data_IF_373782659183
#
_entry.id   IF_373782659183
#
_cell.length_a   1.000
_cell.length_b   1.000
_cell.length_c   1.000
_cell.angle_alpha   90.00
_cell.angle_beta   90.00
_cell.angle_gamma   90.00
#
_symmetry.space_group_name_H-M   'P 1'
#
loop_
_entity.id
_entity.type
_entity.pdbx_description
1 polymer ?
#
# COMPACT_ATOMS: atom_id res chain seq x y z
N UNK A 1 -8.35 -0.42 -25.22
CA UNK A 1 -9.99 0.56 -24.55
C UNK A 1 -9.64 0.28 -23.14
N UNK A 2 -10.43 1.16 -22.03
CA UNK A 2 -10.30 1.35 -20.94
C UNK A 2 -11.14 0.67 -19.97
N UNK A 3 -10.73 0.05 -19.24
CA UNK A 3 -11.19 -0.35 -17.58
C UNK A 3 -11.30 0.92 -16.26
N UNK A 4 -11.97 0.91 -15.59
CA UNK A 4 -12.07 1.68 -13.96
C UNK A 4 -12.15 0.93 -12.87
N UNK A 5 -11.00 0.85 -11.99
CA UNK A 5 -11.33 0.60 -10.82
C UNK A 5 -13.00 0.91 -10.02
N UNK A 6 -13.40 0.24 -8.97
CA UNK A 6 -15.20 0.38 -8.60
C UNK A 6 -15.29 1.64 -8.24
N UNK A 7 -14.66 2.41 -7.33
CA UNK A 7 -14.68 3.64 -6.78
C UNK A 7 -15.73 3.51 -5.48
N UNK A 8 -14.59 2.85 -4.57
CA UNK A 8 -14.68 2.72 -3.25
C UNK A 8 -13.47 3.56 -2.51
N UNK A 9 -12.72 3.95 -2.98
CA UNK A 9 -11.92 4.63 -2.62
C UNK A 9 -10.14 4.59 -2.55
N UNK A 10 -9.81 5.75 -2.25
CA UNK A 10 -8.12 5.82 -2.94
C UNK A 10 -7.38 4.60 -2.17
N UNK A 11 -7.67 3.81 -0.71
CA UNK A 11 -7.03 2.57 -0.29
C UNK A 11 -7.60 1.18 -1.28
N UNK A 12 -8.77 0.83 -1.40
CA UNK A 12 -9.23 -0.12 -1.96
C UNK A 12 -8.80 -0.18 -3.74
N UNK A 13 -9.53 0.49 -3.76
CA UNK A 13 -8.82 0.75 -5.72
C UNK A 13 -7.91 1.20 -6.13
N UNK A 14 -6.50 1.52 -5.15
CA UNK A 14 -5.54 1.15 -5.22
C UNK A 14 -4.80 -0.23 -5.15
N UNK A 15 -5.43 -1.27 -4.24
CA UNK A 15 -4.92 -2.60 -4.28
C UNK A 15 -5.79 -3.36 -5.36
N UNK A 16 -7.17 -2.88 -5.94
CA UNK A 16 -7.88 -3.56 -7.40
C UNK A 16 -7.36 -2.85 -8.25
N UNK A 17 -6.26 -2.10 -8.25
CA UNK A 17 -5.39 -1.66 -9.44
C UNK A 17 -4.11 -2.43 -9.36
N UNK A 18 -3.54 -2.08 -8.38
CA UNK A 18 -2.28 -3.51 -8.83
C UNK A 18 -2.35 -5.03 -8.75
N UNK A 19 -3.97 -5.28 -8.49
CA UNK A 19 -4.14 -6.96 -8.74
C UNK A 19 -4.12 -6.80 -10.38
N UNK A 20 -5.02 -5.91 -10.85
CA UNK A 20 -5.69 -5.69 -12.62
C UNK A 20 -3.92 -5.66 -13.28
N UNK A 21 -3.15 -4.68 -12.59
CA UNK A 21 -1.70 -4.39 -13.38
C UNK A 21 -0.32 -5.74 -13.38
N UNK A 22 -0.71 -6.16 -12.11
CA UNK A 22 0.51 -7.41 -11.96
C UNK A 22 -0.11 -8.55 -12.64
N UNK A 23 -1.75 -8.62 -12.88
CA UNK A 23 -2.02 -10.04 -13.86
C UNK A 23 -1.84 -9.01 -15.28
N UNK A 24 -2.14 -8.14 -15.77
CA UNK A 24 -1.55 -7.66 -16.84
C UNK A 24 -0.25 -7.52 -17.34
N UNK A 25 0.60 -7.42 -16.29
CA UNK A 25 2.09 -7.67 -16.45
C UNK A 25 2.53 -8.76 -16.68
N UNK A 26 1.57 -9.77 -16.35
CA UNK A 26 2.39 -11.44 -16.64
C UNK A 26 1.56 -12.11 -17.68
N UNK A 27 0.54 -11.23 -17.82
CA UNK A 27 -0.19 -12.17 -19.62
C UNK A 27 0.92 -12.55 -20.58
N UNK A 28 0.14 -13.43 -21.29
CA UNK A 28 1.18 -13.95 -22.47
C UNK A 28 1.51 -12.92 -23.27
N UNK A 29 0.60 -12.29 -23.52
CA UNK A 29 0.76 -11.25 -24.35
C UNK A 29 0.57 -9.90 -24.43
N UNK A 30 1.46 -8.61 -24.24
CA UNK A 30 1.34 -7.45 -23.31
C UNK A 30 0.42 -6.52 -23.48
N UNK A 31 -0.80 -6.40 -22.34
CA UNK A 31 -2.00 -5.97 -22.67
C UNK A 31 -2.26 -4.85 -21.73
N UNK A 32 -1.55 -4.60 -20.39
CA UNK A 32 -1.29 -2.99 -20.26
C UNK A 32 -0.69 -2.25 -20.44
N UNK A 33 -0.92 -0.95 -21.41
CA UNK A 33 -0.53 0.74 -21.53
C UNK A 33 -0.27 1.40 -20.69
N UNK A 34 -1.20 1.89 -19.96
CA UNK A 34 -0.93 2.85 -19.06
C UNK A 34 -2.43 3.05 -18.18
N UNK A 35 -1.69 3.43 -17.03
CA UNK A 35 -2.53 3.64 -15.87
C UNK A 35 -3.06 4.99 -15.21
N UNK A 36 -3.78 5.83 -15.36
CA UNK A 36 -4.07 6.96 -14.78
C UNK A 36 -4.66 7.42 -13.42
N UNK A 37 -4.60 7.88 -12.56
CA UNK A 37 -4.60 7.60 -10.60
C UNK A 37 -5.73 9.30 -11.04
N UNK A 38 -7.02 9.20 -11.17
CA UNK A 38 -8.15 10.37 -11.29
C UNK A 38 -8.97 10.62 -9.19
N UNK A 39 -8.17 10.73 -8.25
CA UNK A 39 -8.65 10.73 -7.27
C UNK A 39 -8.97 9.77 -6.66
N UNK A 40 -9.73 9.32 -6.74
CA UNK A 40 -10.49 8.26 -6.03
C UNK A 40 -10.72 6.54 -7.12
N UNK A 41 -10.21 6.62 -7.90
CA UNK A 41 -10.50 5.39 -8.94
C UNK A 41 -9.55 5.65 -9.57
N UNK A 42 -8.79 4.27 -10.38
CA UNK A 42 -8.21 4.61 -11.90
C UNK A 42 -8.67 4.54 -13.27
N UNK A 43 -8.15 5.26 -13.96
CA UNK A 43 -8.58 4.15 -15.27
C UNK A 43 -7.08 3.78 -16.19
N UNK A 44 -7.71 2.28 -16.07
CA UNK A 44 -6.43 1.16 -16.66
C UNK A 44 -6.74 1.21 -18.02
N UNK A 45 -5.67 1.55 -18.67
CA UNK A 45 -5.91 1.15 -20.64
C UNK A 45 -5.09 -0.05 -20.47
N UNK A 46 -6.00 -0.96 -21.62
CA UNK A 46 -5.75 -2.16 -21.50
C UNK A 46 -6.25 -2.53 -23.30
N UNK A 47 -5.30 -3.75 -23.77
CA UNK A 47 -5.07 -3.96 -25.27
C UNK A 47 -6.29 -5.00 -25.84
N UNK A 48 -6.35 -5.88 -24.26
CA UNK A 48 -7.17 -6.93 -24.69
C UNK A 48 -7.88 -7.79 -23.65
N UNK A 49 -8.85 -7.81 -23.40
CA UNK A 49 -9.76 -7.94 -21.44
C UNK A 49 -9.58 -9.13 -21.85
N UNK A 50 -9.62 -10.37 -22.65
CA UNK A 50 -9.68 -11.49 -23.14
C UNK A 50 -8.78 -12.21 -22.21
N UNK A 51 -7.91 -11.67 -22.60
CA UNK A 51 -6.19 -12.27 -22.32
C UNK A 51 -6.20 -11.55 -20.59
N UNK A 52 -6.55 -10.55 -19.99
CA UNK A 52 -6.61 -9.86 -18.98
C UNK A 52 -7.34 -10.77 -18.52
N UNK A 53 -8.60 -11.50 -18.81
CA UNK A 53 -9.07 -12.06 -17.61
C UNK A 53 -8.84 -13.33 -17.73
N UNK A 54 -8.04 -13.97 -18.63
CA UNK A 54 -7.22 -15.13 -18.61
C UNK A 54 -5.97 -14.97 -17.46
N UNK A 55 -5.34 -13.94 -17.59
CA UNK A 55 -4.27 -13.95 -16.91
C UNK A 55 -4.65 -13.39 -14.89
N UNK A 56 -5.57 -12.82 -14.80
CA UNK A 56 -5.88 -12.89 -13.51
C UNK A 56 -6.59 -14.17 -13.09
N UNK A 57 -7.69 -14.76 -14.11
CA UNK A 57 -7.90 -15.99 -13.02
C UNK A 57 -6.44 -17.50 -12.90
N UNK A 58 -5.78 -17.20 -13.95
CA UNK A 58 -4.98 -18.37 -14.07
C UNK A 58 -3.89 -17.79 -12.94
N UNK A 59 -3.58 -16.59 -12.61
CA UNK A 59 -2.70 -16.27 -10.93
C UNK A 59 -3.31 -16.50 -9.97
N UNK A 60 -4.55 -16.04 -10.42
CA UNK A 60 -5.42 -16.41 -9.01
C UNK A 60 -5.55 -18.09 -8.53
N UNK A 61 -5.87 -18.69 -9.29
CA UNK A 61 -5.88 -20.36 -9.48
C UNK A 61 -4.87 -20.90 -8.90
N UNK A 62 -2.91 -20.05 -9.00
CA UNK A 62 -1.60 -20.81 -8.75
C UNK A 62 -1.50 -20.14 -7.50
N UNK A 63 -1.94 -19.29 -7.12
CA UNK A 63 -1.87 -18.31 -5.87
C UNK A 63 -2.43 -18.51 -4.58
N UNK A 64 -3.81 -19.21 -5.08
CA UNK A 64 -4.97 -18.92 -4.30
C UNK A 64 -4.58 -19.19 -2.22
N UNK A 65 -3.32 -20.05 -2.56
CA UNK A 65 -3.45 -20.55 -0.90
C UNK A 65 -2.37 -19.54 -0.01
N UNK A 66 -1.59 -19.01 -1.33
CA UNK A 66 -0.83 -18.08 -0.65
C UNK A 66 -1.54 -16.65 -0.39
N UNK A 67 -2.07 -16.28 -1.14
CA UNK A 67 -3.01 -15.42 -1.06
C UNK A 67 -4.09 -15.35 0.36
N UNK A 68 -4.73 -16.51 0.80
CA UNK A 68 -4.85 -16.89 1.27
C UNK A 68 -4.64 -17.00 2.94
N UNK A 69 -3.50 -16.96 2.83
CA UNK A 69 -2.27 -17.80 4.05
C UNK A 69 -1.81 -16.05 4.23
N UNK A 70 -1.23 -15.19 3.63
CA UNK A 70 -1.23 -13.90 3.55
C UNK A 70 -2.24 -12.71 4.61
N UNK A 71 -3.62 -12.96 3.49
CA UNK A 71 -4.84 -12.16 4.27
C UNK A 71 -5.00 -12.74 5.76
N UNK A 72 -4.68 -14.39 5.82
CA UNK A 72 -5.64 -14.80 7.26
C UNK A 72 -5.24 -14.28 8.34
N UNK A 73 -3.80 -13.77 8.39
CA UNK A 73 -3.59 -12.75 9.55
C UNK A 73 -3.99 -11.49 9.77
N UNK A 74 -4.84 -11.15 8.67
CA UNK A 74 -5.64 -10.09 8.81
C UNK A 74 -7.15 -10.00 8.59
N UNK A 75 -7.82 -11.02 8.86
CA UNK A 75 -9.12 -11.37 8.63
C UNK A 75 -9.68 -12.42 9.72
N UNK A 76 -10.64 -12.75 10.12
CA UNK A 76 -11.50 -13.68 10.78
C UNK A 76 -11.54 -14.87 10.00
N UNK A 77 -11.72 -16.45 10.54
CA UNK A 77 -12.17 -17.72 10.24
C UNK A 77 -13.42 -17.42 9.47
N UNK A 78 -14.01 -16.74 9.73
CA UNK A 78 -15.93 -16.82 8.79
C UNK A 78 -15.61 -16.08 7.56
N UNK A 79 -14.15 -14.48 7.76
CA UNK A 79 -14.11 -13.71 6.75
C UNK A 79 -13.59 -14.80 5.37
N UNK A 80 -12.76 -15.66 6.21
CA UNK A 80 -12.21 -16.44 5.06
C UNK A 80 -12.89 -17.63 3.86
N UNK A 81 -13.63 -17.75 4.07
CA UNK A 81 -14.86 -18.51 3.47
C UNK A 81 -15.24 -17.50 2.24
N UNK A 82 -15.76 -16.04 2.62
CA UNK A 82 -15.76 -15.50 1.68
C UNK A 82 -14.88 -14.75 0.46
N UNK A 83 -13.51 -14.68 1.12
CA UNK A 83 -12.83 -14.31 0.24
C UNK A 83 -12.06 -15.93 -0.44
N UNK A 84 -12.32 -16.77 0.05
CA UNK A 84 -12.08 -17.72 -0.95
C UNK A 84 -12.89 -18.41 -2.18
N UNK A 85 -14.00 -17.81 -1.65
CA UNK A 85 -15.39 -17.96 -3.13
C UNK A 85 -15.13 -16.45 -3.91
N UNK A 86 -14.89 -15.34 -3.05
CA UNK A 86 -14.81 -14.28 -4.35
C UNK A 86 -13.58 -14.56 -5.24
N UNK A 87 -11.94 -15.09 -4.62
CA UNK A 87 -10.98 -15.89 -5.53
C UNK A 87 -11.39 -16.80 -6.43
N UNK A 88 -12.64 -17.67 -6.19
CA UNK A 88 -12.78 -18.97 -6.75
C UNK A 88 -13.77 -18.39 -7.87
N UNK A 89 -14.49 -17.08 -7.40
CA UNK A 89 -15.46 -16.58 -8.83
C UNK A 89 -14.06 -15.49 -9.44
N UNK A 90 -13.35 -15.14 -9.47
CA UNK A 90 -12.54 -14.90 -10.23
C UNK A 90 -11.32 -15.68 -11.02
N UNK A 91 -11.02 -17.02 -10.26
CA UNK A 91 -10.22 -17.51 -10.95
C UNK A 91 -11.29 -18.42 -12.43
N UNK A 92 -12.59 -18.65 -12.38
CA UNK A 92 -13.37 -18.67 -13.49
C UNK A 92 -13.06 -17.45 -14.62
N UNK A 93 -12.49 -18.00 -15.60
CA UNK A 93 -12.25 -17.19 -16.85
C UNK A 93 -13.70 -16.43 -17.22
N UNK A 94 -15.01 -17.01 -17.74
CA UNK A 94 -15.87 -16.40 -18.09
C UNK A 94 -16.75 -15.15 -16.71
N UNK A 95 -16.71 -15.47 -15.50
CA UNK A 95 -17.00 -14.87 -14.60
C UNK A 95 -16.44 -13.35 -14.42
N UNK A 96 -14.60 -13.73 -14.29
CA UNK A 96 -13.48 -12.72 -14.20
C UNK A 96 -14.03 -11.85 -15.60
N UNK A 97 -13.96 -12.27 -16.62
CA UNK A 97 -14.24 -11.57 -18.08
C UNK A 97 -15.62 -10.23 -18.18
N UNK A 98 -16.66 -11.14 -17.70
CA UNK A 98 -17.96 -10.44 -17.62
C UNK A 98 -17.44 -9.04 -16.17
N UNK A 99 -17.06 -9.59 -15.00
CA UNK A 99 -16.55 -8.46 -13.98
C UNK A 99 -15.94 -7.43 -14.57
N UNK A 100 -15.14 -8.13 -15.48
CA UNK A 100 -14.24 -6.91 -15.94
C UNK A 100 -14.92 -6.22 -17.49
N UNK A 101 -15.89 -6.71 -17.96
CA UNK A 101 -16.67 -5.97 -18.60
C UNK A 101 -17.58 -4.78 -17.94
N UNK A 102 -18.34 -5.14 -16.67
CA UNK A 102 -18.86 -4.10 -15.98
C UNK A 102 -18.20 -3.22 -15.40
N UNK A 103 -16.56 -3.34 -15.27
CA UNK A 103 -15.66 -2.40 -15.42
C UNK A 103 -15.18 -1.16 -16.57
N UNK A 104 -16.07 -1.81 -17.80
CA UNK A 104 -15.50 -0.64 -18.60
C UNK A 104 -16.38 1.05 -18.73
N UNK A 105 -17.30 0.93 -17.65
CA UNK A 105 -17.83 2.03 -16.96
C UNK A 105 -17.04 2.35 -15.67
N UNK A 106 -17.29 4.07 -15.75
CA UNK A 106 -17.26 4.36 -13.92
C UNK A 106 -18.28 3.81 -12.91
N UNK A 107 -18.12 3.89 -11.67
CA UNK A 107 -18.83 4.23 -10.69
C UNK A 107 -19.23 2.58 -9.99
N UNK A 108 -18.96 1.94 -10.79
CA UNK A 108 -19.48 0.01 -10.22
C UNK A 108 -19.62 0.05 -8.75
N UNK A 109 -18.98 0.85 -7.79
CA UNK A 109 -19.21 0.99 -6.39
C UNK A 109 -20.27 1.48 -5.76
N UNK A 110 -21.05 2.35 -6.88
CA UNK A 110 -22.33 2.73 -6.71
C UNK A 110 -23.78 2.06 -5.73
N UNK A 111 -23.40 0.60 -6.06
CA UNK A 111 -24.67 -0.18 -5.61
C UNK A 111 -23.89 -1.12 -4.54
N UNK A 112 -22.96 -0.64 -3.68
CA UNK A 112 -22.03 -1.49 -3.02
C UNK A 112 -22.24 -0.51 -1.89
N UNK A 113 -20.75 -0.78 -0.70
CA UNK A 113 -20.45 0.12 0.24
C UNK A 113 -21.54 -0.63 1.18
N UNK A 114 -22.31 0.54 2.46
CA UNK A 114 -22.06 0.39 3.60
C UNK A 114 -24.20 0.34 3.02
N UNK A 115 -24.56 0.41 2.26
CA UNK A 115 -26.12 0.32 1.78
C UNK A 115 -26.30 -0.38 0.31
N UNK A 116 -25.13 -0.93 -0.15
CA UNK A 116 -25.13 -2.06 -0.83
C UNK A 116 -25.49 -2.82 -0.61
N UNK A 117 -25.69 -4.01 -1.54
CA UNK A 117 -25.54 -5.58 -1.58
C UNK A 117 -23.79 -6.27 -1.86
N UNK A 118 -24.12 -7.50 -1.16
CA UNK A 118 -22.83 -8.43 -1.14
C UNK A 118 -21.93 -8.90 -0.32
N UNK A 119 -20.88 -9.09 0.06
CA UNK A 119 -19.96 -9.83 0.60
C UNK A 119 -19.29 -8.79 1.80
N UNK A 120 -19.43 -9.10 3.21
CA UNK A 120 -19.16 -7.97 4.25
C UNK A 120 -17.60 -7.95 3.57
N UNK A 121 -16.89 -6.66 3.49
CA UNK A 121 -15.23 -6.29 3.37
C UNK A 121 -14.87 -6.70 4.95
N UNK A 122 -13.79 -7.18 4.86
CA UNK A 122 -12.51 -7.17 6.16
C UNK A 122 -12.07 -5.87 6.27
N UNK A 123 -11.92 -5.59 7.70
CA UNK A 123 -11.48 -4.43 8.53
C UNK A 123 -10.26 -3.75 7.26
N UNK A 124 -9.26 -4.95 7.08
CA UNK A 124 -8.00 -4.70 7.00
C UNK A 124 -8.05 -4.42 5.21
N UNK A 125 -9.38 -4.11 4.70
CA UNK A 125 -9.15 -3.81 3.35
C UNK A 125 -10.30 -2.51 3.12
N UNK A 126 -10.79 -2.25 3.95
CA UNK A 126 -11.35 -0.91 4.33
C UNK A 126 -11.48 -0.23 5.85
N UNK A 127 -10.54 -0.06 6.08
CA UNK A 127 -10.14 0.90 7.15
C UNK A 127 -10.71 1.70 7.29
N UNK A 128 -10.49 2.70 6.18
CA UNK A 128 -11.57 4.05 6.66
C UNK A 128 -13.26 3.80 6.67
N UNK A 129 -13.75 2.92 6.33
CA UNK A 129 -15.53 2.30 6.72
C UNK A 129 -15.37 1.71 7.61
N UNK A 130 -14.76 0.77 8.59
CA UNK A 130 -15.04 0.08 9.98
C UNK A 130 -15.86 -0.22 9.82
N UNK A 131 -16.36 -1.02 11.31
CA UNK A 131 -17.91 -1.49 11.61
C UNK A 131 -18.64 -0.94 11.66
N UNK A 132 -18.75 -0.03 12.33
CA UNK A 132 -19.96 0.93 12.96
C UNK A 132 -20.18 2.12 11.78
N UNK A 133 -21.12 2.37 11.78
CA UNK A 133 -22.13 3.99 10.84
C UNK A 133 -22.02 5.01 12.21
N UNK A 134 -21.07 5.99 12.03
CA UNK A 134 -21.36 7.27 13.28
C UNK A 134 -22.44 8.39 12.28
N UNK A 135 -23.39 7.87 11.91
CA UNK A 135 -24.17 9.00 11.37
C UNK A 135 -25.28 9.35 12.61
N UNK A 136 -25.68 8.05 13.63
CA UNK A 136 -26.61 7.91 14.12
C UNK A 136 -26.40 7.73 15.61
N UNK A 137 -27.10 8.15 16.33
CA UNK A 137 -26.66 8.36 18.12
C UNK A 137 -26.55 6.91 18.12
N UNK A 138 -27.41 5.81 18.25
CA UNK A 138 -26.85 4.57 18.04
C UNK A 138 -26.18 4.14 17.00
N UNK A 139 -24.53 3.67 17.32
CA UNK A 139 -24.20 3.18 15.89
C UNK A 139 -24.57 1.61 15.34
N UNK A 140 -25.37 1.73 14.24
CA UNK A 140 -25.72 0.29 13.73
C UNK A 140 -24.28 -0.19 13.24
N UNK A 141 -24.70 -1.45 13.82
CA UNK A 141 -23.83 -2.74 12.57
C UNK A 141 -24.09 -2.57 10.75
N UNK A 142 -23.54 -1.40 10.09
CA UNK A 142 -23.62 -1.55 8.96
C UNK A 142 -22.22 -1.58 8.49
N UNK A 143 -21.67 -2.69 7.94
CA UNK A 143 -20.40 -3.16 7.67
C UNK A 143 -20.28 -2.38 5.99
N UNK A 144 -19.17 -2.27 5.69
CA UNK A 144 -19.20 -1.83 3.95
C UNK A 144 -18.98 -3.60 3.30
N UNK A 145 -19.50 -3.56 2.36
CA UNK A 145 -20.05 -4.81 1.43
C UNK A 145 -19.54 -4.47 -0.20
N UNK A 146 -18.91 -5.73 -0.51
CA UNK A 146 -18.55 -5.80 -1.67
C UNK A 146 -19.25 -6.82 -2.99
N UNK A 147 -19.18 -6.85 -3.67
CA UNK A 147 -19.70 -7.80 -5.12
C UNK A 147 -18.44 -9.14 -4.77
N UNK A 148 -18.42 -10.25 -5.02
CA UNK A 148 -17.43 -11.13 -5.32
C UNK A 148 -16.23 -10.36 -6.42
N UNK A 149 -16.72 -10.11 -7.10
CA UNK A 149 -15.33 -9.57 -8.36
C UNK A 149 -14.50 -8.31 -7.41
N UNK A 150 -15.50 -7.14 -7.40
CA UNK A 150 -14.83 -6.41 -6.28
C UNK A 150 -13.74 -7.22 -4.93
N UNK A 151 -14.05 -7.76 -4.16
CA UNK A 151 -13.96 -8.38 -3.03
C UNK A 151 -12.05 -9.60 -3.47
N UNK A 152 -12.37 -9.92 -4.55
CA UNK A 152 -11.53 -11.08 -5.45
C UNK A 152 -10.69 -10.27 -5.89
N UNK A 153 -10.49 -9.34 -6.54
CA UNK A 153 -9.60 -8.29 -7.33
C UNK A 153 -8.95 -7.54 -5.80
N UNK A 154 -9.81 -7.13 -4.44
CA UNK A 154 -9.02 -6.66 -3.48
C UNK A 154 -8.19 -7.66 -2.76
N UNK A 155 -8.96 -8.74 -2.47
CA UNK A 155 -7.90 -9.91 -2.00
C UNK A 155 -6.96 -9.99 -2.29
N UNK A 156 -7.12 -10.48 -3.88
CA UNK A 156 -5.79 -10.84 -4.70
C UNK A 156 -4.87 -9.24 -5.04
N UNK A 157 -5.07 -7.90 -4.68
CA UNK A 157 -4.43 -6.65 -4.79
C UNK A 157 -4.13 -6.95 -3.31
N UNK A 158 -4.36 -6.77 -2.47
CA UNK A 158 -3.53 -6.68 -0.86
C UNK A 158 -2.70 -7.66 -0.90
N UNK A 159 -2.50 -9.01 -2.33
CA UNK A 159 -1.53 -9.62 -1.70
C UNK A 159 -0.31 -8.98 -2.44
N UNK A 160 -0.37 -8.59 -3.86
CA UNK A 160 0.40 -7.96 -5.00
C UNK A 160 0.72 -6.80 -4.78
N UNK A 161 -0.38 -5.96 -3.79
CA UNK A 161 0.67 -4.23 -4.18
C UNK A 161 0.14 -3.64 -2.49
N UNK A 162 0.52 -4.41 -0.85
CA UNK A 162 1.21 -4.33 -0.16
C UNK A 162 2.69 -5.37 0.77
N UNK A 163 3.11 -4.05 1.22
CA UNK A 163 4.10 -4.59 2.32
C UNK A 163 3.33 -4.82 3.65
N UNK A 164 3.64 -5.89 4.09
CA UNK A 164 2.62 -6.12 5.56
C UNK A 164 3.69 -7.00 6.59
N UNK A 165 3.67 -6.50 8.21
CA UNK A 165 4.36 -6.39 8.98
C UNK A 165 4.20 -6.57 10.15
N UNK A 166 4.62 -7.29 11.23
CA UNK A 166 4.01 -7.82 12.50
C UNK A 166 5.08 -7.50 13.67
N UNK A 167 4.71 -7.34 15.38
CA UNK A 167 5.57 -7.56 15.96
C UNK A 167 4.61 -7.69 17.34
N UNK A 168 5.54 -9.16 17.89
CA UNK A 168 4.53 -9.08 19.42
C UNK A 168 4.89 -8.15 20.50
N UNK A 169 4.15 -7.20 20.79
CA UNK A 169 4.14 -6.16 22.08
C UNK A 169 4.21 -6.56 22.93
N UNK A 170 3.57 -7.57 23.09
CA UNK A 170 3.11 -8.65 24.37
C UNK A 170 2.87 -9.64 24.35
N UNK A 171 3.00 -10.66 25.81
CA UNK A 171 2.49 -12.30 25.35
C UNK A 171 1.34 -12.41 24.43
N UNK A 172 0.55 -11.43 24.77
CA UNK A 172 -0.93 -11.55 24.33
C UNK A 172 -1.06 -10.79 23.19
N UNK A 173 -0.51 -9.87 22.92
CA UNK A 173 -0.68 -8.43 21.58
C UNK A 173 0.03 -8.55 20.31
N UNK A 174 -0.15 -8.59 19.19
CA UNK A 174 0.21 -8.57 18.20
C UNK A 174 0.08 -7.19 17.19
N UNK A 175 1.34 -6.35 17.03
CA UNK A 175 0.50 -5.24 16.47
C UNK A 175 1.03 -5.68 14.88
N UNK A 176 0.06 -5.11 13.66
CA UNK A 176 0.17 -5.08 12.23
C UNK A 176 0.15 -4.30 11.27
N UNK A 177 1.09 -3.68 10.63
CA UNK A 177 1.05 -3.01 9.85
C UNK A 177 1.05 -3.03 8.23
N UNK A 178 0.24 -2.67 7.63
CA UNK A 178 0.16 -2.62 5.93
C UNK A 178 0.21 -1.41 5.38
N UNK A 179 1.39 -1.22 4.51
CA UNK A 179 1.32 -0.32 3.58
C UNK A 179 1.24 -0.48 2.00
N UNK A 180 1.27 0.81 1.48
CA UNK A 180 0.60 0.51 -0.04
C UNK A 180 0.85 1.82 -0.26
N UNK A 181 1.38 2.11 -1.67
CA UNK A 181 1.36 3.65 -2.16
C UNK A 181 0.40 3.91 -3.35
N UNK A 182 -0.19 4.94 -3.35
CA UNK A 182 -1.16 5.41 -4.25
C UNK A 182 -0.52 6.43 -5.02
N UNK A 183 -1.39 6.64 -5.97
CA UNK A 183 -0.83 7.79 -6.86
C UNK A 183 -1.61 8.67 -7.70
N UNK A 184 -2.01 9.99 -8.38
CA UNK A 184 -3.11 10.38 -8.85
C UNK A 184 -1.74 11.02 -9.98
N UNK A 185 -2.63 11.00 -11.42
CA UNK A 185 -1.79 11.35 -12.61
C UNK A 185 -1.42 10.23 -13.32
N UNK A 186 -0.09 10.44 -14.03
CA UNK A 186 -0.49 9.27 -15.17
C UNK A 186 0.68 8.39 -14.97
N UNK A 187 0.84 7.11 -15.01
CA UNK A 187 2.18 6.05 -15.07
C UNK A 187 2.06 5.54 -16.67
N UNK A 188 2.87 4.64 -17.00
CA UNK A 188 3.45 3.55 -18.43
C UNK A 188 3.36 2.60 -17.77
N UNK A 189 3.22 1.35 -18.14
CA UNK A 189 3.56 -0.41 -18.28
C UNK A 189 5.03 -0.68 -17.34
N UNK A 190 5.92 0.08 -17.87
CA UNK A 190 7.38 -0.20 -17.21
C UNK A 190 7.21 0.90 -16.08
N UNK A 191 7.12 2.20 -15.68
CA UNK A 191 6.98 2.65 -14.38
C UNK A 191 6.24 1.58 -13.39
N UNK A 192 5.16 1.00 -13.78
CA UNK A 192 4.07 0.57 -12.92
C UNK A 192 4.92 -1.05 -12.56
N UNK A 193 5.69 -1.47 -13.42
CA UNK A 193 6.32 -2.73 -12.91
C UNK A 193 7.26 -2.45 -12.13
N UNK A 194 7.80 -1.55 -12.19
CA UNK A 194 8.65 -1.15 -10.95
C UNK A 194 8.50 -0.78 -9.50
N UNK A 195 7.28 0.17 -9.89
CA UNK A 195 6.61 0.01 -8.16
C UNK A 195 6.27 -1.22 -8.04
N UNK A 196 5.31 -2.44 -8.63
CA UNK A 196 4.96 -3.44 -8.66
C UNK A 196 5.97 -4.14 -8.43
N UNK A 197 7.74 -4.08 -9.00
CA UNK A 197 8.49 -5.18 -7.89
C UNK A 197 9.36 -4.65 -6.27
N UNK A 198 8.82 -3.42 -5.73
CA UNK A 198 8.81 -2.96 -4.53
C UNK A 198 8.31 -4.25 -4.05
N UNK A 199 6.82 -4.84 -4.18
CA UNK A 199 6.25 -6.15 -3.16
C UNK A 199 6.49 -6.90 -3.79
N UNK A 200 7.39 -7.19 -4.35
CA UNK A 200 8.46 -8.57 -4.46
C UNK A 200 9.96 -8.56 -3.74
N UNK A 201 10.11 -7.42 -3.29
CA UNK A 201 11.11 -7.72 -2.30
C UNK A 201 10.67 -7.66 -0.64
N UNK A 202 9.17 -7.46 -0.27
CA UNK A 202 8.83 -7.19 1.05
C UNK A 202 9.49 -7.73 2.22
N UNK A 203 9.84 -8.96 1.95
CA UNK A 203 10.15 -9.88 3.36
C UNK A 203 11.76 -8.49 3.84
N UNK A 204 12.45 -7.94 2.38
CA UNK A 204 13.49 -7.44 3.14
C UNK A 204 13.69 -5.90 3.55
N UNK A 205 11.76 -5.36 2.84
CA UNK A 205 12.08 -4.16 3.92
C UNK A 205 11.09 -4.31 4.96
N UNK A 206 10.56 -5.29 5.27
CA UNK A 206 9.58 -5.74 6.35
C UNK A 206 10.45 -6.37 7.35
N UNK A 207 11.79 -6.43 7.32
CA UNK A 207 12.82 -6.94 8.45
C UNK A 207 13.57 -5.86 9.01
N UNK A 208 13.76 -4.74 7.98
CA UNK A 208 14.36 -3.82 8.17
C UNK A 208 13.33 -2.80 8.99
N UNK A 209 12.54 -2.51 8.51
CA UNK A 209 11.35 -1.26 9.66
C UNK A 209 10.57 -2.06 10.99
N UNK A 210 10.58 -3.82 10.68
CA UNK A 210 10.21 -4.14 11.99
C UNK A 210 10.16 -3.62 13.36
N UNK A 211 11.86 -3.46 13.79
CA UNK A 211 12.58 -2.45 14.52
C UNK A 211 11.64 -1.15 15.04
N UNK A 212 10.98 -0.37 14.25
CA UNK A 212 10.33 0.86 14.20
C UNK A 212 8.91 0.72 14.25
N UNK A 213 7.98 -0.20 14.75
CA UNK A 213 6.49 -0.48 14.40
C UNK A 213 5.78 0.23 15.63
N UNK A 214 6.59 -0.17 16.91
CA UNK A 214 6.15 0.83 17.90
C UNK A 214 6.97 1.74 18.63
N UNK A 215 7.70 1.93 18.02
CA UNK A 215 8.66 3.28 18.43
C UNK A 215 8.93 4.12 17.73
N UNK A 216 8.06 4.30 16.42
CA UNK A 216 8.01 5.71 15.73
C UNK A 216 6.24 5.66 15.35
N UNK A 217 5.86 7.10 15.46
CA UNK A 217 4.41 7.39 14.93
C UNK A 217 4.31 6.99 13.49
N UNK A 218 2.96 6.72 12.83
CA UNK A 218 2.89 5.27 11.65
C UNK A 218 3.52 6.40 10.51
N UNK A 219 3.13 7.96 10.37
CA UNK A 219 3.52 8.79 9.69
C UNK A 219 4.87 8.75 9.26
N UNK A 220 5.54 8.50 10.01
CA UNK A 220 6.93 8.62 10.30
C UNK A 220 7.66 6.85 9.68
N UNK A 221 6.87 5.62 9.91
CA UNK A 221 7.26 4.50 9.45
C UNK A 221 6.93 4.65 7.70
N UNK A 222 6.10 5.27 7.28
CA UNK A 222 5.86 5.67 6.02
C UNK A 222 7.29 6.96 5.15
N UNK A 223 7.32 6.99 6.00
CA UNK A 223 8.31 8.14 5.63
C UNK A 223 10.21 7.15 5.31
N UNK A 224 10.31 6.38 6.28
CA UNK A 224 11.11 5.14 6.63
C UNK A 224 10.89 4.35 5.16
N UNK A 225 9.59 3.73 5.44
CA UNK A 225 9.81 2.84 4.24
C UNK A 225 9.78 3.42 2.58
N UNK A 226 9.36 4.65 2.21
CA UNK A 226 9.62 5.29 1.26
C UNK A 226 11.49 5.49 0.73
N UNK A 227 12.18 5.75 2.35
CA UNK A 227 13.53 5.72 2.22
C UNK A 227 14.39 4.52 2.07
N UNK A 228 13.38 3.55 2.23
CA UNK A 228 14.18 1.62 1.81
C UNK A 228 13.61 1.58 0.27
N UNK A 229 13.23 1.86 -0.56
CA UNK A 229 13.22 1.70 -1.72
C UNK A 229 14.61 2.04 -2.41
N UNK A 230 15.03 1.33 -3.14
CA UNK A 230 15.86 1.60 -4.18
C UNK A 230 15.71 2.61 -5.14
N UNK A 231 16.68 2.93 -5.36
CA UNK A 231 17.22 4.56 -5.86
C UNK A 231 16.74 4.95 -7.23
N UNK A 232 16.88 3.67 -8.14
CA UNK A 232 16.14 3.69 -9.10
C UNK A 232 14.72 3.46 -9.07
N UNK A 233 13.94 2.75 -8.40
CA UNK A 233 12.53 2.83 -7.81
C UNK A 233 11.96 4.59 -7.67
N UNK A 234 12.61 5.43 -6.92
CA UNK A 234 12.71 6.74 -6.32
C UNK A 234 12.37 7.60 -7.40
N UNK A 235 13.26 7.04 -8.40
CA UNK A 235 13.84 8.32 -9.64
C UNK A 235 12.97 7.87 -10.47
N UNK A 236 12.24 6.78 -10.81
CA UNK A 236 11.04 6.62 -11.68
C UNK A 236 10.30 7.09 -11.54
N UNK A 237 9.57 7.30 -10.00
CA UNK A 237 8.56 7.75 -9.52
C UNK A 237 8.52 8.78 -9.18
N UNK A 238 9.62 10.02 -8.81
CA UNK A 238 9.88 11.35 -8.83
C UNK A 238 10.03 11.64 -10.35
N UNK A 239 10.20 11.18 -11.48
CA UNK A 239 10.20 11.09 -12.98
C UNK A 239 8.86 11.20 -13.52
N UNK A 240 7.68 10.21 -13.04
CA UNK A 240 6.76 10.03 -12.91
C UNK A 240 5.79 11.28 -13.25
N UNK A 241 4.85 11.35 -14.37
CA UNK A 241 4.19 12.35 -14.51
C UNK A 241 2.56 12.19 -13.56
N UNK A 242 2.92 11.77 -12.36
CA UNK A 242 2.24 11.30 -10.80
C UNK A 242 2.75 12.10 -9.74
N UNK A 243 1.87 11.88 -8.66
CA UNK A 243 1.70 12.96 -7.44
C UNK A 243 1.18 11.13 -6.69
N UNK A 244 2.12 11.23 -5.47
CA UNK A 244 2.09 10.08 -4.68
C UNK A 244 2.14 9.77 -3.57
N UNK A 245 1.04 8.94 -3.03
CA UNK A 245 1.08 9.06 -1.70
C UNK A 245 1.05 7.57 -1.20
N UNK A 246 1.70 7.64 -0.24
CA UNK A 246 2.04 6.60 1.20
C UNK A 246 0.96 6.13 2.39
N UNK A 247 0.18 4.74 1.73
CA UNK A 247 -1.07 4.75 2.42
C UNK A 247 -0.69 3.77 3.79
N UNK A 248 -0.75 4.11 5.19
CA UNK A 248 -0.30 2.70 6.29
C UNK A 248 -1.59 2.83 6.88
N UNK A 249 -1.35 1.82 7.65
CA UNK A 249 -2.63 1.18 8.33
C UNK A 249 -2.37 0.40 9.50
N UNK A 250 -2.52 0.78 11.09
CA UNK A 250 -1.95 0.12 11.92
C UNK A 250 -2.98 -0.45 12.58
N UNK A 251 -2.95 -1.98 12.58
CA UNK A 251 -3.91 -2.60 13.38
C UNK A 251 -3.11 -3.44 14.92
N UNK A 252 -4.08 -3.62 15.89
CA UNK A 252 -4.07 -4.57 17.07
C UNK A 252 -4.40 -6.02 17.19
N UNK A 253 -4.26 -6.69 17.62
CA UNK A 253 -4.92 -8.11 17.68
C UNK A 253 -4.30 -8.73 19.07
N UNK A 254 -5.74 -8.94 20.29
CA UNK A 254 -5.28 -9.30 21.46
C UNK A 254 -5.95 -10.66 21.52
N UNK A 255 -4.59 -11.72 21.95
CA UNK A 255 -4.77 -12.82 21.97
C UNK A 255 -6.40 -13.33 22.65
N UNK A 256 -6.94 -14.23 21.65
CA UNK A 256 -8.31 -14.61 22.23
C UNK A 256 -9.27 -13.65 22.00
N UNK A 257 -9.25 -12.16 21.35
CA UNK A 257 -9.89 -11.52 20.38
C UNK A 257 -10.59 -12.44 18.96
N UNK A 258 -11.24 -12.37 18.64
CA UNK A 258 -11.57 -12.77 17.03
C UNK A 258 -11.05 -11.14 16.37
N UNK A 259 -11.76 -9.86 17.08
CA UNK A 259 -11.25 -8.94 16.05
C UNK A 259 -10.30 -8.46 16.20
N UNK A 260 -9.78 -7.22 15.03
CA UNK A 260 -8.94 -6.46 14.73
C UNK A 260 -9.39 -5.46 15.48
N UNK A 261 -8.60 -4.46 16.35
CA UNK A 261 -8.56 -2.95 16.18
C UNK A 261 -7.75 -2.03 15.38
N UNK A 262 -8.54 -1.31 14.80
CA UNK A 262 -7.78 -0.18 13.95
C UNK A 262 -7.09 1.18 15.17
N UNK A 263 -6.11 0.86 14.89
CA UNK A 263 -4.73 2.14 15.98
C UNK A 263 -4.55 3.04 15.41
N UNK A 264 -4.49 3.09 13.99
CA UNK A 264 -4.18 4.59 12.86
C UNK A 264 -4.38 3.77 11.77
N UNK A 265 -4.80 5.14 10.53
CA UNK A 265 -4.99 5.09 9.62
C UNK A 265 -4.12 6.50 8.84
N UNK A 266 -3.02 6.38 8.06
CA UNK A 266 -2.12 7.30 7.73
C UNK A 266 -1.71 7.68 5.88
N UNK A 267 -2.85 8.52 5.78
CA UNK A 267 -2.12 9.37 4.27
C UNK A 267 -1.41 10.11 4.06
N UNK A 268 -0.50 10.15 3.77
CA UNK A 268 0.78 11.09 3.65
C UNK A 268 1.30 11.02 1.96
N UNK A 269 1.68 12.36 1.54
CA UNK A 269 2.00 13.09 0.16
C UNK A 269 3.59 12.27 0.47
N UNK A 270 4.15 11.84 -0.27
CA UNK A 270 5.23 11.50 -0.61
C UNK A 270 6.59 12.37 -1.73
N UNK A 271 5.42 13.16 -2.39
CA UNK A 271 6.40 13.36 -3.57
C UNK A 271 7.59 14.49 -2.73
N UNK A 272 7.45 15.25 -1.97
CA UNK A 272 8.80 16.02 -1.17
C UNK A 272 10.07 15.22 -0.84
N UNK A 273 9.56 13.95 -0.51
CA UNK A 273 10.77 12.96 0.06
C UNK A 273 10.87 12.22 -1.47
N UNK A 274 10.50 11.77 -2.01
CA UNK A 274 10.66 11.27 -3.29
C UNK A 274 11.56 11.92 -3.96
N UNK A 275 11.52 13.58 -4.29
CA UNK A 275 12.52 14.46 -4.98
C UNK A 275 13.25 14.90 -3.95
N UNK A 276 13.21 14.79 -2.90
CA UNK A 276 14.65 14.89 -1.84
C UNK A 276 16.08 13.80 -2.25
N UNK A 277 14.95 12.54 -1.98
CA UNK A 277 15.95 11.21 -2.46
C UNK A 277 16.37 11.10 -3.79
N UNK A 278 15.43 11.22 -4.84
CA UNK A 278 16.36 11.01 -6.16
C UNK A 278 17.17 11.99 -6.67
N UNK A 279 17.62 12.84 -5.88
CA UNK A 279 18.44 14.24 -5.85
C UNK A 279 20.00 13.29 -5.35
N UNK A 280 19.98 12.32 -4.01
CA UNK A 280 21.11 11.99 -3.54
C UNK A 280 22.02 10.82 -4.83
N UNK A 281 23.26 11.24 -4.66
CA UNK A 281 23.99 10.45 -5.52
C UNK A 281 23.68 9.07 -5.13
N UNK A 282 24.28 8.02 -5.84
CA UNK A 282 24.14 6.46 -5.52
C UNK A 282 24.63 6.20 -4.14
N UNK A 283 26.50 6.90 -4.12
CA UNK A 283 27.18 6.43 -2.89
C UNK A 283 26.89 7.17 -1.53
N UNK A 284 26.09 8.39 -1.68
CA UNK A 284 25.67 9.46 -0.50
C UNK A 284 24.10 8.17 -0.35
N UNK A 285 23.59 7.48 -1.14
CA UNK A 285 22.23 6.78 -0.84
C UNK A 285 22.13 5.98 0.13
N UNK A 286 23.16 5.15 0.09
CA UNK A 286 23.67 4.07 1.10
C UNK A 286 24.17 4.64 1.95
N UNK A 287 24.50 5.80 2.27
CA UNK A 287 25.52 6.63 3.16
C UNK A 287 24.09 6.66 4.17
N UNK A 288 23.17 7.91 3.68
CA UNK A 288 21.73 8.15 4.25
C UNK A 288 21.09 6.86 4.71
N UNK A 289 20.84 5.89 4.19
CA UNK A 289 20.50 4.45 4.57
C UNK A 289 20.54 4.16 5.98
N UNK A 290 21.88 4.30 5.81
CA UNK A 290 23.22 3.89 6.73
C UNK A 290 22.98 4.70 7.97
N UNK A 291 22.61 6.04 7.95
CA UNK A 291 22.06 6.72 8.79
C UNK A 291 20.78 7.11 9.38
N UNK A 292 19.90 6.52 8.50
CA UNK A 292 18.26 6.51 9.05
C UNK A 292 18.42 4.96 10.21
N UNK A 293 19.41 4.07 9.91
CA UNK A 293 19.80 2.43 10.29
C UNK A 293 20.21 3.43 11.81
N UNK A 294 21.25 4.13 12.23
CA UNK A 294 22.04 4.94 13.21
C UNK A 294 21.23 5.41 14.34
N UNK A 295 20.19 5.85 13.70
CA UNK A 295 18.98 7.00 14.49
C UNK A 295 18.15 6.16 14.85
N UNK A 296 18.46 5.93 16.22
CA UNK A 296 17.70 4.80 16.87
C UNK A 296 16.78 5.64 17.50
N UNK A 297 16.86 6.84 17.54
CA UNK A 297 15.66 7.96 17.96
C UNK A 297 14.78 8.43 17.13
N UNK A 298 13.72 7.94 17.80
CA UNK A 298 12.25 8.52 16.67
C UNK A 298 11.82 10.00 16.69
N UNK A 299 12.52 10.87 17.78
CA UNK A 299 12.75 12.04 17.33
C UNK A 299 13.18 12.65 17.13
N UNK A 300 14.52 12.67 16.40
CA UNK A 300 15.93 12.61 15.38
C UNK A 300 15.45 12.01 14.18
N UNK A 301 14.97 11.03 14.01
CA UNK A 301 13.72 10.53 12.73
C UNK A 301 12.94 11.32 12.34
N UNK A 302 11.34 11.42 12.85
CA UNK A 302 10.98 12.19 12.52
C UNK A 302 11.48 14.21 12.63
N UNK A 303 12.24 14.37 12.62
CA UNK A 303 12.89 16.17 12.12
C UNK A 303 13.38 15.31 10.77
N UNK A 304 14.46 14.28 10.68
CA UNK A 304 15.06 14.88 9.56
C UNK A 304 14.43 14.17 8.49
N UNK A 305 12.75 13.54 8.64
CA UNK A 305 11.55 13.58 7.52
C UNK A 305 11.03 15.13 7.34
N UNK A 306 10.34 15.82 8.59
CA UNK A 306 10.14 16.56 8.08
C UNK A 306 11.02 18.08 7.69
N UNK A 307 12.80 17.55 7.93
CA UNK A 307 13.29 18.55 7.10
C UNK A 307 13.44 18.21 5.61
N UNK A 308 12.91 16.94 5.59
CA UNK A 308 13.28 16.39 3.85
C UNK A 308 12.22 17.11 3.37
N UNK A 309 10.96 17.09 3.83
CA UNK A 309 9.65 17.26 3.40
C UNK A 309 9.28 19.08 3.30
N UNK A 310 10.40 20.04 4.42
CA UNK A 310 10.31 21.44 4.19
C UNK A 310 11.05 22.05 3.78
N UNK A 311 12.42 21.22 4.12
CA UNK A 311 13.31 21.79 3.59
C UNK A 311 14.18 23.86 4.31
N UNK A 312 13.20 22.95 5.64
CA UNK A 312 14.17 24.02 6.78
C UNK A 312 15.17 23.80 7.51
N UNK A 313 16.21 24.11 7.70
CA UNK A 313 17.65 24.41 8.60
C UNK A 313 17.34 24.25 9.99
N UNK A 314 16.55 24.59 10.64
CA UNK A 314 15.59 24.67 12.16
C UNK A 314 15.66 23.07 12.26
N UNK A 315 15.23 22.37 11.49
CA UNK A 315 14.34 21.03 11.49
C UNK A 315 15.52 20.00 11.27
N UNK A 316 16.92 20.14 10.17
CA UNK A 316 18.19 19.68 10.42
C UNK A 316 18.78 20.16 11.39
N UNK A 317 18.83 21.26 11.86
CA UNK A 317 19.86 21.52 12.92
C UNK A 317 19.05 21.15 14.20
N UNK A 318 18.06 20.70 15.14
CA UNK A 318 17.41 20.01 15.57
C UNK A 318 17.47 18.77 15.71
N UNK A 319 17.21 17.57 14.27
CA UNK A 319 17.70 16.45 14.51
C UNK A 319 19.43 16.00 14.17
N UNK A 320 20.30 16.96 13.49
CA UNK A 320 21.37 16.85 13.87
C UNK A 320 21.82 17.25 15.22
N UNK A 321 21.55 17.77 15.99
CA UNK A 321 21.42 18.05 17.67
C UNK A 321 21.46 16.69 18.12
N UNK A 322 20.21 16.10 17.80
CA UNK A 322 20.13 14.42 18.83
C UNK A 322 20.98 13.46 17.72
N UNK A 323 22.01 13.59 16.86
CA UNK A 323 22.57 12.92 15.99
C UNK A 323 24.38 13.22 17.07
N UNK A 324 24.43 13.84 17.22
CA UNK A 324 25.73 15.06 17.68
C UNK A 324 26.22 14.57 18.75
N UNK A 325 24.73 14.00 19.55
CA UNK A 325 25.78 12.91 21.13
C UNK A 325 26.43 11.84 20.23
N UNK A 326 26.27 11.39 19.26
CA UNK A 326 26.99 10.73 18.35
C UNK A 326 28.45 11.14 17.55
N UNK A 327 29.26 11.69 18.41
CA UNK A 327 30.06 12.84 17.33
C UNK A 327 31.16 12.35 15.67
N UNK A 328 30.93 10.90 15.66
CA UNK A 328 31.23 10.66 13.52
C UNK A 328 30.42 10.74 12.91
N UNK A 329 29.10 10.61 13.70
CA UNK A 329 27.98 10.24 12.72
C UNK A 329 26.94 12.07 11.80
N UNK A 330 27.72 12.92 12.96
CA UNK A 330 27.30 14.51 12.92
C UNK A 330 28.11 14.62 11.56
N UNK A 331 29.02 14.56 11.46
CA UNK A 331 29.92 15.26 10.59
C UNK A 331 29.68 14.41 8.85
N UNK A 332 29.19 13.45 9.05
CA UNK A 332 28.82 12.95 7.90
C UNK A 332 27.40 13.56 7.40
N UNK A 333 26.71 13.40 7.85
CA UNK A 333 25.27 13.98 8.33
C UNK A 333 25.30 15.40 7.59
N UNK A 334 25.86 16.50 7.70
CA UNK A 334 26.00 17.53 7.47
C UNK A 334 26.22 17.43 6.34
N UNK A 335 27.58 16.91 5.91
CA UNK A 335 28.02 16.20 4.30
C UNK A 335 26.85 16.19 3.62
N UNK A 336 26.00 14.66 3.89
CA UNK A 336 25.18 14.48 2.32
C UNK A 336 24.11 15.47 2.60
N UNK A 337 23.47 15.96 3.59
CA UNK A 337 22.65 16.83 3.25
C UNK A 337 22.64 18.59 3.31
N UNK A 338 24.06 18.59 3.31
CA UNK A 338 24.34 20.11 2.60
C UNK A 338 24.06 19.94 1.06
N UNK A 339 24.37 18.83 0.29
CA UNK A 339 24.04 18.11 -1.07
C UNK A 339 22.75 17.98 -1.43
N UNK A 340 21.92 17.80 -0.16
CA UNK A 340 20.12 18.02 -0.07
C UNK A 340 19.39 19.50 -0.13
#
# INVERSE_FOLDING_TARGET
MKIYTPGHGIYPDTLIMYSICNAALKARKPVLLEVKGAGYYYEIEVKDLEELARSIANDISKEEENILKKVGYFTQPQEERKLRNSLVYLSHYKDCLQFLKELSAEGHAGDEGRRGGGATSPVAFTPFAGKYFTDQFNYPDKPYKLCNGCLGLLTYGFFKGTISTSQLRSKDRVIFIIFTIAFEGYMDKDQIREVLGLYEHEDSVRREIAKYLDLVPLRVLIQILISRLGRDIVRSMDEADASWRGIGVKFEKEKGRAAMEIRGLCELIVDPILNALSTIESDDYESFLRLVDELEDPTALAYLYEYLFKRNMDLLAKASRYIYQNRPMGARLAEILAKL
#
